data_IF_845352173567
#
_entry.id   IF_845352173567
#
_cell.length_a   1.000
_cell.length_b   1.000
_cell.length_c   1.000
_cell.angle_alpha   90.00
_cell.angle_beta   90.00
_cell.angle_gamma   90.00
#
_symmetry.space_group_name_H-M   'P 1'
#
loop_
_entity.id
_entity.type
_entity.pdbx_description
1 polymer ?
#
# COMPACT_ATOMS: atom_id res chain seq x y z
N UNK A 1 101.60 -54.77 10.76
CA UNK A 1 102.86 -53.88 10.86
C UNK A 1 102.41 -52.94 10.50
N UNK A 2 102.50 -52.19 11.79
CA UNK A 2 101.90 -50.69 11.32
C UNK A 2 102.85 -49.10 10.38
N UNK A 3 101.75 -48.78 9.69
CA UNK A 3 102.25 -48.39 8.55
C UNK A 3 102.92 -46.81 9.43
N UNK A 4 103.75 -46.18 9.40
CA UNK A 4 104.59 -45.00 9.79
C UNK A 4 103.33 -43.72 9.72
N UNK A 5 102.76 -42.92 10.83
CA UNK A 5 102.42 -42.08 10.91
C UNK A 5 103.69 -41.02 10.37
N UNK A 6 104.33 -40.61 9.64
CA UNK A 6 104.53 -39.51 9.17
C UNK A 6 103.93 -38.52 7.79
N UNK A 7 104.22 -37.43 8.41
CA UNK A 7 103.36 -35.85 7.74
C UNK A 7 104.63 -35.85 6.22
N UNK A 8 103.71 -35.89 5.40
CA UNK A 8 103.99 -36.01 4.20
C UNK A 8 105.31 -34.53 3.97
N UNK A 9 106.04 -34.79 3.20
CA UNK A 9 106.79 -33.76 2.35
C UNK A 9 106.61 -32.42 2.21
N UNK A 10 105.54 -32.13 1.63
CA UNK A 10 104.48 -30.95 1.23
C UNK A 10 104.39 -30.27 2.70
N UNK A 11 103.53 -31.25 3.63
CA UNK A 11 103.86 -30.50 5.03
C UNK A 11 104.72 -30.18 6.10
N UNK A 12 105.85 -30.83 5.51
CA UNK A 12 107.42 -30.14 6.33
C UNK A 12 107.85 -29.02 5.51
N UNK A 13 107.92 -29.11 4.33
CA UNK A 13 108.25 -27.43 3.74
C UNK A 13 107.28 -26.21 4.36
N UNK A 14 106.06 -26.75 4.70
CA UNK A 14 105.24 -25.67 5.13
C UNK A 14 104.52 -24.50 3.87
N UNK A 15 104.92 -24.97 2.39
CA UNK A 15 105.10 -23.60 1.19
C UNK A 15 103.43 -24.37 0.83
N UNK A 16 102.74 -25.02 0.88
CA UNK A 16 101.33 -25.43 0.54
C UNK A 16 100.16 -25.68 2.08
N UNK A 17 100.09 -24.96 2.52
CA UNK A 17 98.77 -25.05 3.17
C UNK A 17 97.72 -24.32 3.24
N UNK A 18 96.40 -24.50 2.50
CA UNK A 18 95.33 -23.75 2.30
C UNK A 18 95.47 -22.59 3.60
N UNK A 19 95.45 -21.16 3.95
CA UNK A 19 94.73 -20.42 4.51
C UNK A 19 93.45 -20.71 5.26
N UNK A 20 93.67 -21.11 5.90
CA UNK A 20 91.81 -21.58 7.02
C UNK A 20 90.97 -19.87 6.54
N UNK A 21 89.68 -20.22 6.25
CA UNK A 21 89.09 -19.26 6.01
C UNK A 21 89.00 -18.80 7.46
N UNK A 22 88.06 -17.17 7.34
CA UNK A 22 88.12 -16.39 8.56
C UNK A 22 86.88 -16.76 9.09
N UNK A 23 85.89 -17.63 8.19
CA UNK A 23 84.44 -17.22 9.37
C UNK A 23 84.23 -19.29 9.59
N UNK A 24 85.15 -20.03 9.85
CA UNK A 24 85.02 -21.60 10.04
C UNK A 24 84.75 -21.35 11.49
N UNK A 25 83.49 -21.46 11.92
CA UNK A 25 82.64 -21.76 12.89
C UNK A 25 81.99 -20.50 13.70
N UNK A 26 82.22 -19.49 12.61
CA UNK A 26 80.98 -18.56 13.31
C UNK A 26 79.83 -18.41 12.87
N UNK A 27 78.89 -18.31 14.00
CA UNK A 27 77.58 -18.23 13.47
C UNK A 27 76.65 -17.48 12.55
N UNK A 28 76.74 -17.48 11.88
CA UNK A 28 76.30 -16.47 10.35
C UNK A 28 74.42 -15.97 11.57
N UNK A 29 75.47 -14.50 11.66
CA UNK A 29 73.76 -13.76 12.19
C UNK A 29 72.76 -13.07 10.64
N UNK A 30 72.05 -13.52 10.13
CA UNK A 30 71.59 -12.66 8.80
C UNK A 30 71.27 -11.54 9.38
N UNK A 31 71.60 -10.14 8.81
CA UNK A 31 71.74 -8.52 9.07
C UNK A 31 70.20 -8.17 8.95
N UNK A 32 69.43 -8.73 9.10
CA UNK A 32 67.98 -8.79 8.31
C UNK A 32 66.54 -9.64 8.90
N UNK A 33 67.17 -10.30 10.03
CA UNK A 33 65.92 -11.75 10.24
C UNK A 33 64.85 -10.89 11.14
N UNK A 34 64.50 -9.80 11.53
CA UNK A 34 63.31 -9.48 11.68
C UNK A 34 63.14 -8.07 11.36
N UNK A 35 64.36 -7.44 10.28
CA UNK A 35 64.16 -5.99 10.16
C UNK A 35 63.50 -5.93 8.63
N UNK A 36 63.03 -5.01 8.39
CA UNK A 36 62.71 -4.63 6.73
C UNK A 36 63.41 -3.84 6.37
N UNK A 37 63.79 -4.11 4.86
CA UNK A 37 65.36 -3.18 4.25
C UNK A 37 65.16 -1.69 4.12
N UNK A 38 63.66 -1.54 4.55
CA UNK A 38 63.36 0.30 4.69
C UNK A 38 62.18 0.22 6.10
N UNK A 39 63.22 0.28 7.01
CA UNK A 39 62.53 0.59 8.55
C UNK A 39 61.61 1.83 8.39
N UNK A 40 62.19 3.03 8.26
CA UNK A 40 61.10 4.43 7.91
C UNK A 40 59.61 3.79 6.79
N UNK A 41 59.99 3.20 5.81
CA UNK A 41 58.53 3.08 5.11
C UNK A 41 57.51 1.75 5.55
N UNK A 42 58.27 0.86 6.47
CA UNK A 42 57.66 -0.20 7.18
C UNK A 42 56.78 0.67 8.16
N UNK A 43 57.21 1.53 9.06
CA UNK A 43 56.81 2.04 10.40
C UNK A 43 55.70 2.78 10.24
N UNK A 44 55.35 3.57 8.97
CA UNK A 44 54.19 4.58 9.22
C UNK A 44 53.45 3.55 8.29
N UNK A 45 51.73 4.21 8.13
CA UNK A 45 50.58 3.63 7.67
C UNK A 45 51.46 3.67 6.03
N UNK A 46 50.66 2.47 5.34
CA UNK A 46 50.68 2.40 3.83
C UNK A 46 49.47 3.05 3.56
N UNK A 47 49.70 3.19 1.94
CA UNK A 47 48.92 3.51 0.81
C UNK A 47 47.92 2.82 1.10
N UNK A 48 46.39 2.88 1.31
CA UNK A 48 45.35 2.16 1.31
C UNK A 48 44.96 2.55 -0.29
N UNK A 49 44.83 1.17 -0.79
CA UNK A 49 43.87 0.99 -2.32
C UNK A 49 42.98 0.56 -1.34
N UNK A 50 41.66 1.05 -2.90
CA UNK A 50 40.69 0.93 -2.53
C UNK A 50 39.84 -0.55 -2.79
N UNK A 51 38.87 -1.42 -2.65
CA UNK A 51 38.36 -2.91 -3.33
C UNK A 51 36.99 -2.41 -3.94
N UNK A 52 37.43 -3.32 -4.78
CA UNK A 52 36.35 -3.44 -6.01
C UNK A 52 35.10 -3.95 -5.43
N UNK A 53 33.70 -3.80 -5.79
CA UNK A 53 32.60 -4.32 -4.99
C UNK A 53 32.38 -4.96 -5.51
N UNK A 54 32.29 -6.27 -5.83
CA UNK A 54 32.29 -7.34 -7.35
C UNK A 54 30.40 -7.64 -6.95
N UNK A 55 29.77 -7.75 -5.73
CA UNK A 55 28.40 -7.75 -5.89
C UNK A 55 27.39 -6.79 -4.91
N UNK A 56 27.58 -5.91 -5.18
CA UNK A 56 26.66 -5.05 -3.81
C UNK A 56 25.68 -4.03 -4.63
N UNK A 57 24.59 -3.99 -4.50
CA UNK A 57 23.29 -4.04 -5.23
C UNK A 57 23.19 -2.45 -4.11
N UNK A 58 23.87 -1.70 -3.58
CA UNK A 58 24.11 -0.55 -2.65
C UNK A 58 24.81 0.66 -3.43
N UNK A 59 24.99 1.59 -3.39
CA UNK A 59 25.35 2.45 -4.50
C UNK A 59 26.99 2.78 -4.20
N UNK A 60 27.32 2.03 -3.15
CA UNK A 60 29.17 1.81 -2.98
C UNK A 60 29.58 1.14 -4.31
N UNK A 61 29.15 0.53 -5.01
CA UNK A 61 30.04 -0.18 -5.84
C UNK A 61 29.66 0.92 -7.33
N UNK A 62 28.71 1.71 -7.55
CA UNK A 62 29.15 3.08 -8.53
C UNK A 62 30.09 3.81 -8.53
N UNK A 63 30.99 4.74 -9.22
CA UNK A 63 31.26 5.84 -9.34
C UNK A 63 31.01 6.80 -8.78
N UNK A 64 29.76 7.52 -8.93
CA UNK A 64 28.78 8.36 -8.36
C UNK A 64 28.49 7.63 -7.37
N UNK A 65 28.70 9.22 -6.12
CA UNK A 65 28.81 8.85 -4.84
C UNK A 65 27.17 8.80 -4.26
N UNK A 66 26.29 9.72 -5.28
CA UNK A 66 24.98 9.80 -4.91
C UNK A 66 23.84 9.21 -5.72
N UNK A 67 22.95 8.21 -5.82
CA UNK A 67 22.09 7.99 -6.92
C UNK A 67 21.05 8.82 -7.42
N UNK A 68 21.28 9.43 -8.55
CA UNK A 68 20.71 10.56 -9.50
C UNK A 68 19.30 10.01 -10.02
N UNK A 69 18.56 9.77 -9.39
CA UNK A 69 16.80 9.69 -9.54
C UNK A 69 16.17 10.58 -11.00
N UNK A 70 15.68 10.23 -11.87
CA UNK A 70 15.30 10.94 -13.00
C UNK A 70 13.94 11.27 -12.31
N UNK A 71 13.12 11.02 -11.72
CA UNK A 71 12.24 11.19 -11.22
C UNK A 71 12.21 11.94 -10.00
N UNK A 72 12.87 12.29 -9.39
CA UNK A 72 13.38 13.30 -8.25
C UNK A 72 12.65 14.56 -8.34
N UNK A 73 11.30 14.53 -7.58
CA UNK A 73 10.61 15.57 -7.28
C UNK A 73 9.36 15.78 -8.27
N UNK A 74 9.36 14.90 -9.16
CA UNK A 74 8.33 14.89 -9.86
C UNK A 74 7.10 13.80 -9.63
N UNK A 75 6.49 14.33 -8.78
CA UNK A 75 5.01 14.12 -8.27
C UNK A 75 4.22 13.09 -9.32
N UNK A 76 3.41 11.94 -8.82
CA UNK A 76 3.17 11.35 -10.29
C UNK A 76 1.82 11.83 -10.33
N UNK A 77 1.98 12.95 -11.50
CA UNK A 77 0.97 13.62 -12.14
C UNK A 77 0.14 12.63 -13.05
N UNK A 78 -0.97 12.50 -12.87
CA UNK A 78 -2.03 12.32 -14.02
C UNK A 78 -2.04 13.26 -14.96
N UNK A 79 -1.95 13.04 -16.02
CA UNK A 79 -2.77 14.29 -17.13
C UNK A 79 -4.05 14.50 -17.06
N UNK A 80 -4.94 13.11 -16.78
CA UNK A 80 -5.86 13.25 -17.12
C UNK A 80 -6.69 14.13 -15.81
N UNK A 81 -6.46 13.51 -14.63
CA UNK A 81 -6.48 14.29 -13.33
C UNK A 81 -6.60 16.11 -13.21
N UNK A 82 -4.93 16.15 -14.04
CA UNK A 82 -5.04 17.77 -14.10
C UNK A 82 -5.55 18.50 -15.30
N UNK A 83 -6.27 18.13 -16.65
CA UNK A 83 -6.91 18.44 -17.51
C UNK A 83 -8.40 18.03 -16.65
N UNK A 84 -8.72 17.17 -15.98
CA UNK A 84 -10.09 17.43 -15.14
C UNK A 84 -10.31 18.86 -14.58
N UNK A 85 -9.35 19.10 -13.59
CA UNK A 85 -9.22 20.18 -12.79
C UNK A 85 -8.92 21.12 -13.56
N UNK A 86 -8.45 21.74 -14.04
CA UNK A 86 -8.58 22.68 -15.27
C UNK A 86 -9.52 22.89 -15.91
N UNK A 87 -10.64 21.88 -16.18
CA UNK A 87 -12.16 22.47 -16.54
C UNK A 87 -13.03 22.74 -15.83
N UNK A 88 -12.66 22.43 -14.73
CA UNK A 88 -13.64 22.10 -13.56
C UNK A 88 -13.34 23.52 -12.84
N UNK A 89 -11.92 24.03 -12.74
CA UNK A 89 -11.67 25.47 -12.64
C UNK A 89 -12.16 26.75 -13.69
N UNK A 90 -12.01 25.93 -15.44
CA UNK A 90 -12.61 27.03 -16.35
C UNK A 90 -14.43 27.37 -15.86
N UNK A 91 -14.82 26.38 -15.96
CA UNK A 91 -16.39 26.39 -15.62
C UNK A 91 -16.54 26.78 -14.48
N UNK A 92 -15.91 27.39 -13.36
CA UNK A 92 -16.11 27.81 -12.39
C UNK A 92 -16.23 29.27 -12.80
N UNK A 93 -15.84 30.28 -13.27
CA UNK A 93 -15.29 30.81 -14.26
C UNK A 93 -16.45 31.67 -15.17
N UNK A 94 -17.19 31.02 -15.63
CA UNK A 94 -18.32 30.90 -16.11
C UNK A 94 -19.09 31.67 -15.24
N UNK A 95 -19.75 33.25 -15.59
CA UNK A 95 -20.71 33.70 -14.68
C UNK A 95 -22.39 33.68 -14.96
N UNK A 96 -22.71 33.25 -16.10
CA UNK A 96 -23.69 32.90 -17.00
C UNK A 96 -23.96 31.65 -17.02
N UNK A 97 -24.76 31.73 -18.38
CA UNK A 97 -24.85 30.28 -18.90
C UNK A 97 -23.56 29.76 -20.15
N UNK A 98 -23.33 28.74 -19.86
CA UNK A 98 -22.40 27.93 -21.12
C UNK A 98 -22.95 28.63 -22.25
N UNK A 99 -21.39 29.26 -23.16
CA UNK A 99 -21.84 29.41 -24.48
C UNK A 99 -22.02 28.07 -24.82
N UNK A 100 -23.34 27.46 -25.83
CA UNK A 100 -23.92 26.96 -26.66
C UNK A 100 -23.63 27.64 -28.21
N UNK A 101 -22.46 26.74 -28.81
CA UNK A 101 -22.55 27.15 -30.39
C UNK A 101 -23.48 27.12 -30.95
N UNK A 102 -23.91 28.36 -31.58
CA UNK A 102 -25.54 28.55 -32.24
C UNK A 102 -25.33 27.32 -33.84
N UNK A 103 -24.60 26.73 -33.82
CA UNK A 103 -24.40 24.98 -34.83
C UNK A 103 -23.69 24.28 -34.32
N UNK A 104 -24.48 22.84 -34.13
CA UNK A 104 -23.38 21.55 -34.02
C UNK A 104 -22.66 21.61 -35.05
N UNK A 105 -21.17 21.18 -34.26
CA UNK A 105 -20.39 21.01 -35.45
C UNK A 105 -21.00 19.99 -36.23
N UNK A 106 -20.76 20.09 -37.59
CA UNK A 106 -20.92 19.46 -38.94
C UNK A 106 -20.30 18.25 -38.90
N UNK A 107 -20.50 16.84 -38.60
CA UNK A 107 -20.00 15.74 -38.61
C UNK A 107 -19.63 15.99 -40.04
N UNK A 108 -18.14 15.36 -40.29
CA UNK A 108 -17.40 14.91 -41.92
C UNK A 108 -18.76 13.69 -42.29
N UNK A 109 -19.40 13.88 -42.68
CA UNK A 109 -20.39 12.92 -43.29
C UNK A 109 -20.07 13.00 -44.69
N UNK A 110 -18.68 12.21 -45.06
CA UNK A 110 -18.40 11.56 -46.57
C UNK A 110 -19.56 10.65 -46.91
N UNK A 111 -19.52 10.59 -48.61
CA UNK A 111 -19.84 9.43 -49.09
C UNK A 111 -20.13 8.11 -48.57
N UNK A 112 -21.05 7.67 -48.09
CA UNK A 112 -21.64 6.41 -47.60
C UNK A 112 -21.58 6.44 -46.13
N UNK A 113 -21.73 7.73 -45.62
CA UNK A 113 -22.48 8.03 -44.35
C UNK A 113 -23.85 7.93 -44.34
N UNK A 114 -24.83 7.68 -42.83
CA UNK A 114 -25.87 7.62 -43.03
C UNK A 114 -26.41 8.96 -43.06
N UNK A 115 -25.74 10.04 -43.22
CA UNK A 115 -26.35 11.52 -43.41
C UNK A 115 -25.70 12.23 -44.20
N UNK A 116 -24.75 11.54 -44.88
CA UNK A 116 -24.26 12.01 -46.24
C UNK A 116 -24.92 11.61 -47.77
N UNK A 117 -25.16 11.97 -48.72
CA UNK A 117 -26.09 11.78 -49.78
C UNK A 117 -25.33 12.09 -51.03
N UNK A 118 -24.48 11.44 -51.14
CA UNK A 118 -23.90 11.05 -52.42
C UNK A 118 -23.62 10.18 -53.22
N UNK A 119 -24.17 8.60 -52.58
CA UNK A 119 -24.95 7.62 -53.27
C UNK A 119 -26.41 8.03 -53.76
N UNK A 120 -26.62 7.97 -55.17
CA UNK A 120 -28.50 7.92 -55.32
C UNK A 120 -28.93 7.04 -54.67
N UNK A 121 -30.17 6.85 -54.98
CA UNK A 121 -30.87 6.03 -54.10
C UNK A 121 -31.08 4.50 -54.58
N UNK A 122 -30.43 3.50 -54.02
CA UNK A 122 -30.24 2.30 -53.67
C UNK A 122 -31.59 1.41 -54.51
N UNK A 123 -31.75 1.62 -55.77
CA UNK A 123 -32.90 0.66 -56.81
C UNK A 123 -34.01 -0.05 -55.80
N UNK A 124 -32.68 -1.19 -54.98
CA UNK A 124 -33.65 -2.07 -54.26
C UNK A 124 -34.22 -1.82 -52.84
N UNK A 125 -33.91 -0.55 -52.12
CA UNK A 125 -34.06 -0.05 -51.03
C UNK A 125 -35.37 1.04 -51.31
N UNK A 126 -36.67 0.33 -51.59
CA UNK A 126 -37.76 1.51 -51.98
C UNK A 126 -38.19 2.23 -50.55
N UNK A 127 -38.94 3.29 -50.22
CA UNK A 127 -38.90 3.83 -48.98
C UNK A 127 -40.32 3.91 -48.41
N UNK A 128 -40.37 2.37 -48.62
CA UNK A 128 -41.65 2.03 -48.25
C UNK A 128 -41.84 2.45 -46.47
N UNK A 129 -42.74 3.00 -45.96
CA UNK A 129 -42.45 3.33 -44.51
C UNK A 129 -43.29 2.40 -43.51
N UNK A 130 -42.66 1.37 -43.56
CA UNK A 130 -43.49 0.38 -42.36
C UNK A 130 -43.85 1.05 -41.18
N UNK A 131 -44.83 0.83 -40.70
CA UNK A 131 -45.36 1.54 -39.34
C UNK A 131 -44.65 0.70 -37.87
N UNK A 132 -43.94 1.81 -37.89
CA UNK A 132 -42.50 1.49 -36.14
C UNK A 132 -43.52 1.44 -35.21
N UNK A 133 -44.08 0.63 -34.04
CA UNK A 133 -44.19 0.32 -33.18
C UNK A 133 -43.79 1.67 -32.63
N UNK A 134 -45.35 2.32 -31.75
CA UNK A 134 -44.69 3.72 -31.04
C UNK A 134 -43.49 3.11 -29.63
N UNK A 135 -42.61 4.09 -29.55
CA UNK A 135 -41.36 3.98 -28.65
C UNK A 135 -42.30 3.72 -27.36
N UNK A 136 -41.82 2.94 -26.33
CA UNK A 136 -41.90 2.72 -24.89
C UNK A 136 -41.23 3.27 -24.54
N UNK A 137 -41.04 4.25 -23.32
CA UNK A 137 -40.23 4.56 -22.61
C UNK A 137 -39.54 3.76 -21.35
N UNK A 138 -38.20 3.04 -21.22
CA UNK A 138 -37.86 2.45 -19.71
C UNK A 138 -38.07 2.79 -18.35
N UNK A 139 -39.30 3.07 -18.05
CA UNK A 139 -39.31 3.40 -16.87
C UNK A 139 -38.18 3.43 -15.81
N UNK A 140 -38.69 3.89 -14.46
CA UNK A 140 -37.73 3.93 -13.84
C UNK A 140 -37.32 2.74 -12.99
N UNK A 141 -35.72 2.21 -13.14
CA UNK A 141 -35.81 1.07 -12.29
C UNK A 141 -35.97 0.94 -10.77
N UNK A 142 -36.76 -0.27 -10.18
CA UNK A 142 -37.21 -0.57 -9.02
C UNK A 142 -36.05 -0.47 -9.08
N UNK A 143 -35.98 0.01 -7.71
CA UNK A 143 -34.84 -0.24 -6.58
C UNK A 143 -35.24 -1.21 -6.06
N UNK A 144 -34.64 -2.12 -6.07
CA UNK A 144 -34.90 -3.45 -4.77
C UNK A 144 -33.43 -3.08 -3.90
N UNK A 145 -33.14 -3.55 -2.93
CA UNK A 145 -31.82 -3.66 -1.74
C UNK A 145 -32.67 -5.21 -0.97
N UNK A 146 -32.20 -6.71 -1.26
CA UNK A 146 -32.19 -7.88 -0.64
C UNK A 146 -31.44 -7.85 0.96
N UNK A 147 -31.90 -8.08 1.95
CA UNK A 147 -31.67 -8.03 3.13
C UNK A 147 -30.32 -9.02 3.15
N UNK A 148 -29.50 -8.61 4.09
CA UNK A 148 -28.62 -9.38 4.40
C UNK A 148 -28.53 -10.56 4.24
N UNK A 149 -28.25 -11.80 4.23
CA UNK A 149 -28.24 -12.94 4.20
C UNK A 149 -27.45 -13.40 5.60
N UNK A 150 -28.01 -14.24 6.78
CA UNK A 150 -27.22 -14.19 7.84
C UNK A 150 -27.13 -13.37 9.08
N UNK A 151 -27.26 -12.22 8.88
CA UNK A 151 -27.55 -11.25 9.97
C UNK A 151 -28.75 -11.11 10.47
N UNK A 152 -29.02 -12.23 11.87
CA UNK A 152 -30.18 -12.32 12.35
C UNK A 152 -30.53 -11.22 12.93
N UNK A 153 -31.19 -10.04 12.29
CA UNK A 153 -31.87 -9.16 13.44
C UNK A 153 -32.61 -9.52 14.31
N UNK A 154 -32.67 -9.99 15.40
CA UNK A 154 -33.98 -9.45 16.51
C UNK A 154 -34.83 -11.03 16.39
N UNK A 155 -34.86 -11.70 15.90
CA UNK A 155 -35.45 -12.84 16.13
C UNK A 155 -35.00 -13.84 17.20
N UNK A 156 -35.43 -14.43 18.04
CA UNK A 156 -34.97 -15.33 18.97
C UNK A 156 -34.99 -16.61 18.05
N UNK A 157 -33.82 -17.12 18.35
CA UNK A 157 -33.86 -18.66 18.20
C UNK A 157 -33.16 -18.70 16.69
N UNK A 158 -32.83 -17.80 16.03
CA UNK A 158 -31.90 -17.74 14.67
C UNK A 158 -30.31 -17.92 14.42
N UNK A 159 -29.75 -17.97 16.28
CA UNK A 159 -28.38 -18.15 16.32
C UNK A 159 -27.93 -19.54 16.69
N UNK A 160 -27.03 -20.09 16.87
CA UNK A 160 -26.40 -21.03 17.62
C UNK A 160 -26.74 -21.62 18.92
N UNK A 161 -26.44 -19.99 19.52
CA UNK A 161 -27.25 -20.74 21.09
C UNK A 161 -28.75 -20.42 21.57
N UNK A 162 -28.85 -21.82 22.09
CA UNK A 162 -30.05 -21.44 22.93
C UNK A 162 -30.61 -20.12 23.87
N UNK A 163 -31.52 -19.71 23.46
CA UNK A 163 -31.87 -18.34 24.60
C UNK A 163 -32.60 -18.72 25.63
N UNK A 164 -31.61 -18.71 26.79
CA UNK A 164 -33.11 -19.36 27.81
C UNK A 164 -34.13 -18.27 28.03
N UNK A 165 -35.18 -19.46 27.77
CA UNK A 165 -36.36 -18.62 28.23
C UNK A 165 -36.82 -17.89 29.32
N UNK A 166 -36.68 -16.82 29.73
CA UNK A 166 -37.39 -16.22 30.92
C UNK A 166 -37.63 -16.82 32.03
N UNK A 167 -37.05 -17.20 33.21
CA UNK A 167 -37.61 -17.98 33.82
C UNK A 167 -38.18 -16.62 35.39
N UNK A 168 -39.47 -17.12 35.28
CA UNK A 168 -40.33 -15.81 36.48
C UNK A 168 -39.35 -15.59 37.88
N UNK A 169 -39.41 -14.36 38.58
CA UNK A 169 -38.31 -13.97 39.83
C UNK A 169 -39.32 -14.42 40.62
N UNK A 170 -38.04 -15.51 41.87
CA UNK A 170 -39.79 -15.76 43.23
C UNK A 170 -39.70 -14.88 43.65
N UNK A 171 -39.44 -13.21 44.08
CA UNK A 171 -39.84 -12.12 44.27
C UNK A 171 -41.27 -11.66 43.72
N UNK A 172 -41.27 -12.04 42.29
CA UNK A 172 -42.59 -11.12 41.86
C UNK A 172 -43.88 -12.10 42.22
N UNK A 173 -43.76 -12.95 43.18
CA UNK A 173 -45.18 -13.73 43.69
C UNK A 173 -46.12 -12.77 44.47
N UNK A 174 -45.36 -11.39 44.71
CA UNK A 174 -46.27 -10.76 45.75
C UNK A 174 -47.03 -9.63 44.41
N UNK A 175 -46.68 -9.17 43.34
CA UNK A 175 -47.31 -8.79 42.52
C UNK A 175 -48.37 -9.68 41.77
N UNK A 176 -48.04 -10.76 41.19
CA UNK A 176 -48.85 -12.05 40.65
C UNK A 176 -50.20 -12.19 41.88
N UNK A 177 -49.97 -12.68 43.07
CA UNK A 177 -51.26 -12.26 44.35
C UNK A 177 -52.35 -11.17 43.89
N UNK A 178 -51.35 -10.11 43.90
CA UNK A 178 -52.21 -9.18 43.86
C UNK A 178 -53.05 -9.05 42.76
N UNK A 179 -52.57 -9.37 41.61
CA UNK A 179 -52.96 -9.31 39.97
C UNK A 179 -54.33 -10.14 40.50
N UNK A 180 -53.83 -11.40 40.71
CA UNK A 180 -54.82 -12.30 41.20
C UNK A 180 -56.46 -12.40 41.55
N UNK A 181 -56.43 -11.00 43.13
CA UNK A 181 -57.28 -10.51 43.47
C UNK A 181 -57.89 -9.41 43.07
N UNK A 182 -57.08 -8.71 42.30
CA UNK A 182 -58.02 -7.42 41.68
C UNK A 182 -58.08 -7.09 40.22
N UNK A 183 -57.37 -8.26 39.72
CA UNK A 183 -57.61 -8.21 38.38
C UNK A 183 -56.81 -7.40 37.79
N UNK A 184 -56.83 -7.54 36.01
CA UNK A 184 -55.63 -6.85 35.15
C UNK A 184 -55.88 -5.25 35.44
N UNK A 185 -57.09 -4.63 35.71
CA UNK A 185 -57.92 -3.05 35.30
C UNK A 185 -57.32 -2.64 36.30
N UNK A 186 -56.84 -2.90 37.91
CA UNK A 186 -56.85 -2.34 38.77
C UNK A 186 -55.25 -1.56 39.06
N UNK A 187 -54.18 -2.46 38.63
CA UNK A 187 -52.63 -2.21 39.29
C UNK A 187 -52.23 -1.43 38.41
N UNK A 188 -53.12 -0.40 37.27
CA UNK A 188 -52.61 1.12 36.85
C UNK A 188 -52.47 2.40 37.81
N UNK A 189 -53.15 2.37 38.76
CA UNK A 189 -53.64 3.36 39.96
C UNK A 189 -52.81 3.58 41.36
N UNK A 190 -51.77 2.78 41.50
CA UNK A 190 -50.71 2.62 42.26
C UNK A 190 -49.29 3.51 41.61
N UNK A 191 -48.98 3.76 40.72
CA UNK A 191 -48.16 4.23 39.99
C UNK A 191 -48.06 5.72 39.95
N UNK A 192 -48.54 6.04 40.09
CA UNK A 192 -49.57 7.88 40.23
C UNK A 192 -49.13 8.54 41.54
N UNK A 193 -48.29 8.55 42.19
CA UNK A 193 -47.88 9.06 43.63
C UNK A 193 -46.79 8.97 44.23
N UNK A 194 -45.62 8.94 43.13
CA UNK A 194 -43.69 9.27 43.00
C UNK A 194 -43.62 9.68 42.10
N UNK A 195 -44.43 11.04 41.23
CA UNK A 195 -43.77 11.48 39.98
C UNK A 195 -44.08 13.16 40.60
N UNK A 196 -44.13 13.20 41.41
CA UNK A 196 -43.82 15.06 41.99
C UNK A 196 -42.29 15.44 42.23
N UNK A 197 -41.22 14.89 41.12
CA UNK A 197 -40.21 15.81 41.27
C UNK A 197 -39.68 16.13 40.06
N UNK A 198 -39.57 17.64 40.12
CA UNK A 198 -39.43 18.65 38.90
C UNK A 198 -37.84 18.74 38.06
N UNK A 199 -37.38 17.61 37.45
CA UNK A 199 -36.40 17.60 37.12
C UNK A 199 -35.79 16.34 36.11
N UNK A 200 -36.81 16.58 34.93
CA UNK A 200 -35.84 15.80 34.01
C UNK A 200 -36.73 16.63 32.76
N UNK A 201 -35.64 17.65 32.33
CA UNK A 201 -36.03 18.50 30.91
C UNK A 201 -36.17 17.55 29.46
N UNK A 202 -37.34 18.36 28.95
CA UNK A 202 -37.64 17.67 27.76
C UNK A 202 -36.85 17.98 26.91
N UNK A 203 -36.51 16.23 26.10
CA UNK A 203 -35.99 16.42 24.98
C UNK A 203 -36.40 15.42 24.06
N UNK A 204 -37.38 14.96 23.50
CA UNK A 204 -37.96 14.24 22.21
C UNK A 204 -39.09 14.65 21.50
N UNK A 205 -39.32 15.09 20.75
CA UNK A 205 -40.30 14.89 19.20
C UNK A 205 -40.37 16.43 19.29
N UNK A 206 -39.81 16.51 17.96
CA UNK A 206 -40.92 17.36 16.73
C UNK A 206 -40.14 16.85 15.74
N UNK A 207 -40.80 15.84 14.82
CA UNK A 207 -40.74 15.89 13.24
C UNK A 207 -41.85 14.88 12.75
N UNK A 208 -42.98 16.05 12.78
CA UNK A 208 -43.85 15.19 11.78
C UNK A 208 -44.42 16.74 11.12
N UNK A 209 -43.93 17.17 9.81
CA UNK A 209 -44.61 17.71 8.79
C UNK A 209 -45.42 17.44 8.43
N UNK A 210 -46.73 18.51 8.55
CA UNK A 210 -47.53 18.59 7.66
C UNK A 210 -47.71 19.15 6.55
N UNK A 211 -47.68 18.57 5.32
CA UNK A 211 -48.03 19.47 4.50
C UNK A 211 -49.15 20.29 4.10
N UNK A 212 -49.08 21.42 3.79
CA UNK A 212 -50.28 22.12 3.31
C UNK A 212 -50.64 21.75 1.88
N UNK A 213 -52.17 21.55 1.81
CA UNK A 213 -53.32 22.47 0.90
C UNK A 213 -53.27 21.47 -0.83
N UNK A 214 -54.32 20.62 -1.21
CA UNK A 214 -54.63 20.82 -1.88
C UNK A 214 -56.33 20.16 -1.35
#
# INVERSE_FOLDING_TARGET
MAFAEGKSDMERLGIFKEMGYISIGDKYNPPNKNRPFNEPAHRNRQMQAGFASQRCALQNGFFEKTYSRIFEREALNDPIKLARQYRNQQAKRILGKAFLPSNAIKKPCGSGSYYGTISGPVEAMSPQTLPRKPHKSPGRNVMTSPGKKGSGYSYPNVTLSDIGLYASDPYDRAKEFIKIVYGPDIYCDVELQVLSDPWFSSSVMNNCSRKSNQ
#
